data_IF_906653588261
#
_entry.id   IF_906653588261
#
_cell.length_a   1.000
_cell.length_b   1.000
_cell.length_c   1.000
_cell.angle_alpha   90.00
_cell.angle_beta   90.00
_cell.angle_gamma   90.00
#
_symmetry.space_group_name_H-M   'P 1'
#
loop_
_entity.id
_entity.type
_entity.pdbx_description
1 polymer ?
#
# COMPACT_ATOMS: atom_id res chain seq x y z
N UNK A 1 10.24 -6.87 -16.43
CA UNK A 1 9.17 -5.61 -16.83
C UNK A 1 7.64 -6.59 -15.99
N UNK A 2 7.36 -7.48 -16.67
CA UNK A 2 5.80 -7.22 -16.26
C UNK A 2 5.88 -8.39 -14.82
N UNK A 3 6.91 -9.24 -14.75
CA UNK A 3 6.79 -9.73 -13.32
C UNK A 3 6.35 -9.07 -12.38
N UNK A 4 6.96 -7.39 -12.14
CA UNK A 4 7.51 -6.54 -11.27
C UNK A 4 5.51 -6.19 -11.13
N UNK A 5 4.99 -5.74 -12.19
CA UNK A 5 3.56 -5.73 -12.14
C UNK A 5 2.60 -7.02 -11.45
N UNK A 6 2.73 -8.08 -11.65
CA UNK A 6 2.23 -8.58 -11.00
C UNK A 6 2.64 -9.09 -9.36
N UNK A 7 3.80 -8.54 -8.97
CA UNK A 7 4.07 -8.53 -7.67
C UNK A 7 3.66 -7.15 -7.05
N UNK A 8 3.42 -6.68 -7.81
CA UNK A 8 2.58 -5.23 -7.21
C UNK A 8 1.11 -5.28 -7.16
N UNK A 9 0.49 -5.92 -7.78
CA UNK A 9 -0.98 -6.65 -7.65
C UNK A 9 -0.64 -7.38 -6.39
N UNK A 10 -0.24 -8.38 -5.94
CA UNK A 10 -0.07 -9.05 -4.88
C UNK A 10 0.43 -8.45 -3.91
N UNK A 11 1.22 -7.89 -3.69
CA UNK A 11 1.68 -6.85 -2.76
C UNK A 11 0.61 -6.06 -2.37
N UNK A 12 -0.61 -4.92 -3.04
CA UNK A 12 -1.19 -4.47 -2.98
C UNK A 12 -2.49 -5.23 -2.16
N UNK A 13 -2.98 -6.26 -2.76
CA UNK A 13 -3.88 -7.20 -2.45
C UNK A 13 -3.83 -7.50 -1.12
N UNK A 14 -2.83 -8.07 -0.56
CA UNK A 14 -2.42 -8.46 0.41
C UNK A 14 -2.33 -6.77 1.70
N UNK A 15 -1.95 -5.96 1.21
CA UNK A 15 -2.25 -4.38 1.76
C UNK A 15 -3.45 -4.25 1.60
N UNK A 16 -4.25 -4.12 0.57
CA UNK A 16 -5.89 -4.07 1.26
C UNK A 16 -6.27 -4.76 1.62
N UNK A 17 -6.02 -6.24 2.21
CA UNK A 17 -6.40 -6.95 3.26
C UNK A 17 -5.98 -6.71 4.47
N UNK A 18 -4.75 -6.22 4.70
CA UNK A 18 -4.58 -5.66 5.97
C UNK A 18 -5.18 -4.17 6.44
N UNK A 19 -5.08 -3.57 5.18
CA UNK A 19 -6.49 -2.51 5.92
C UNK A 19 -7.70 -2.75 6.23
N UNK A 20 -8.34 -3.33 5.28
CA UNK A 20 -9.43 -4.00 5.50
C UNK A 20 -10.22 -4.65 7.07
N UNK A 21 -9.27 -5.19 7.43
CA UNK A 21 -8.93 -6.14 8.75
C UNK A 21 -8.64 -4.46 9.96
N UNK A 22 -7.82 -3.48 9.30
CA UNK A 22 -7.66 -2.50 10.48
C UNK A 22 -9.08 -1.77 11.01
N UNK A 23 -9.75 -1.09 9.30
CA UNK A 23 -11.15 -0.65 9.33
C UNK A 23 -12.16 -1.14 10.02
N UNK A 24 -12.63 -2.52 10.16
CA UNK A 24 -12.86 -3.35 10.28
C UNK A 24 -12.81 -3.44 12.00
N UNK A 25 -11.49 -3.72 12.81
CA UNK A 25 -11.24 -4.00 13.77
C UNK A 25 -11.51 -2.85 14.72
N UNK A 26 -10.81 -0.91 14.53
CA UNK A 26 -11.32 -0.42 14.62
C UNK A 26 -12.86 -0.08 14.84
N UNK A 27 -13.95 0.15 13.84
CA UNK A 27 -15.10 0.15 13.94
C UNK A 27 -15.82 -1.02 15.11
N UNK A 28 -15.43 -2.22 15.18
CA UNK A 28 -15.37 -2.59 16.38
C UNK A 28 -15.46 -2.04 17.69
N UNK A 29 -14.50 -1.30 18.08
CA UNK A 29 -13.87 -0.86 18.66
C UNK A 29 -14.66 0.51 19.34
N UNK A 30 -14.79 1.33 18.56
CA UNK A 30 -15.77 2.44 18.69
C UNK A 30 -15.84 3.45 17.14
N UNK A 31 -17.01 3.74 17.17
CA UNK A 31 -17.60 4.38 15.62
C UNK A 31 -16.13 6.01 15.67
N UNK A 32 -15.64 6.49 16.11
CA UNK A 32 -14.75 7.73 16.12
C UNK A 32 -13.71 7.32 16.20
N UNK A 33 -12.99 5.79 16.54
CA UNK A 33 -11.77 5.06 16.01
C UNK A 33 -11.75 4.81 14.58
N UNK A 34 -12.93 4.18 14.17
CA UNK A 34 -13.32 3.34 12.62
C UNK A 34 -13.05 4.75 12.11
N UNK A 35 -13.63 5.88 11.97
CA UNK A 35 -13.88 6.77 11.07
C UNK A 35 -12.65 7.46 10.93
N UNK A 36 -11.35 7.62 12.13
CA UNK A 36 -10.45 7.96 11.73
C UNK A 36 -9.16 7.03 11.55
N UNK A 37 -8.99 5.59 11.38
CA UNK A 37 -8.57 4.92 10.73
C UNK A 37 -8.96 4.70 9.46
N UNK A 38 -10.17 4.98 8.98
CA UNK A 38 -10.63 5.42 7.35
C UNK A 38 -9.70 6.47 6.86
N UNK A 39 -10.04 7.28 7.36
CA UNK A 39 -9.62 8.54 6.89
C UNK A 39 -7.74 8.42 6.85
N UNK A 40 -6.81 8.13 8.43
CA UNK A 40 -5.75 7.85 8.06
C UNK A 40 -5.61 6.81 6.92
N UNK A 41 -6.18 5.84 6.64
CA UNK A 41 -5.77 4.97 5.46
C UNK A 41 -5.98 5.63 4.06
N UNK A 42 -7.21 6.15 4.29
CA UNK A 42 -7.58 6.68 3.00
C UNK A 42 -6.29 7.63 2.57
N UNK A 43 -5.68 8.88 3.11
CA UNK A 43 -4.76 9.63 3.11
C UNK A 43 -3.57 8.79 2.49
N UNK A 44 -2.80 7.67 2.77
CA UNK A 44 -2.08 7.16 2.61
C UNK A 44 -2.45 6.68 1.36
N UNK A 45 -3.18 5.64 1.28
CA UNK A 45 -3.28 4.98 -0.32
C UNK A 45 -4.05 5.67 -0.91
N UNK A 46 -4.75 6.90 -1.23
CA UNK A 46 -4.57 7.57 -2.41
C UNK A 46 -3.42 7.95 -3.19
N UNK A 47 -2.25 8.44 -2.16
CA UNK A 47 -0.62 8.59 -3.16
C UNK A 47 -0.17 7.08 -3.66
N UNK A 48 -0.41 5.94 -3.06
CA UNK A 48 0.18 4.82 -2.78
C UNK A 48 -0.17 4.06 -4.12
N UNK A 49 -1.94 4.04 -4.46
CA UNK A 49 -2.25 3.35 -5.62
C UNK A 49 -2.13 4.25 -7.01
N UNK A 50 -2.01 5.97 -6.42
CA UNK A 50 -1.49 6.17 -7.94
C UNK A 50 0.15 6.09 -7.67
N UNK A 51 0.82 5.59 -7.03
CA UNK A 51 2.61 4.70 -8.03
C UNK A 51 2.02 3.42 -8.42
N UNK A 52 1.30 2.90 -7.78
CA UNK A 52 1.15 1.24 -8.18
C UNK A 52 0.47 1.39 -9.65
N UNK A 53 -0.34 2.27 -9.98
CA UNK A 53 -0.85 2.43 -11.37
C UNK A 53 0.36 3.25 -12.45
N UNK A 54 0.80 3.51 -11.71
CA UNK A 54 2.07 3.93 -12.51
C UNK A 54 3.48 2.94 -12.76
N UNK A 55 3.44 1.98 -11.99
CA UNK A 55 4.54 1.11 -12.09
C UNK A 55 3.52 0.08 -13.12
N UNK A 56 2.50 0.03 -12.93
CA UNK A 56 1.56 -1.07 -14.31
C UNK A 56 2.04 -0.78 -15.58
N UNK A 57 1.65 0.12 -15.16
CA UNK A 57 1.98 1.13 -16.98
C UNK A 57 3.61 0.83 -17.24
N UNK A 58 4.52 1.25 -16.51
CA UNK A 58 5.85 0.72 -16.81
C UNK A 58 6.27 -0.50 -17.18
N UNK A 59 4.95 -1.63 -16.48
CA UNK A 59 5.06 -3.14 -16.52
C UNK A 59 4.37 -3.30 -18.00
N UNK A 60 3.70 -2.46 -18.39
CA UNK A 60 3.46 -2.94 -20.32
C UNK A 60 2.23 -3.25 -20.13
N UNK A 61 1.25 -2.80 -19.27
CA UNK A 61 -0.20 -2.70 -18.82
C UNK A 61 -0.84 -1.40 -19.83
N UNK A 62 -1.87 -1.90 -20.20
CA UNK A 62 -2.67 -0.12 -20.83
C UNK A 62 -3.81 0.60 -19.50
N UNK A 63 -3.76 1.46 -19.78
CA UNK A 63 -4.58 1.96 -18.91
C UNK A 63 -5.52 1.65 -18.32
N UNK A 64 -6.54 0.70 -18.80
CA UNK A 64 -7.89 0.66 -18.70
C UNK A 64 -7.72 -0.99 -17.90
N UNK A 65 -6.86 -1.91 -18.32
CA UNK A 65 -6.46 -3.00 -17.87
C UNK A 65 -5.72 -2.82 -16.13
N UNK A 66 -5.02 -1.17 -16.19
CA UNK A 66 -4.02 -1.12 -14.99
C UNK A 66 -5.38 -0.67 -14.22
N UNK A 67 -5.96 -0.04 -14.70
CA UNK A 67 -7.11 0.70 -13.56
C UNK A 67 -8.34 -0.85 -12.69
N UNK A 68 -8.48 -1.72 -13.71
CA UNK A 68 -9.34 -2.70 -13.63
C UNK A 68 -8.79 -3.57 -12.65
N UNK A 69 -7.02 -3.90 -12.98
CA UNK A 69 -6.15 -4.63 -11.81
C UNK A 69 -6.53 -4.05 -10.50
N UNK A 70 -5.95 -3.13 -10.41
CA UNK A 70 -6.11 -2.22 -9.19
C UNK A 70 -7.43 -2.09 -8.31
N UNK A 71 -8.56 -1.84 -9.11
CA UNK A 71 -9.46 -1.86 -8.71
C UNK A 71 -9.50 -3.64 -8.04
N UNK A 72 -9.53 -4.32 -8.43
CA UNK A 72 -9.26 -6.07 -8.02
C UNK A 72 -8.70 -6.36 -7.18
N UNK A 73 -7.76 -5.47 -6.33
CA UNK A 73 -6.81 -5.86 -5.11
C UNK A 73 -7.95 -4.94 -4.54
N UNK A 74 -8.80 -4.46 -4.15
CA UNK A 74 -9.56 -3.81 -3.18
C UNK A 74 -10.79 -5.02 -2.68
N UNK A 75 -10.82 -6.71 -3.25
CA UNK A 75 -11.53 -7.07 -3.09
C UNK A 75 -10.83 -7.86 -1.73
N UNK A 76 -9.42 -7.41 -1.76
CA UNK A 76 -8.28 -8.26 -0.69
C UNK A 76 -8.86 -7.14 0.77
N UNK A 77 -9.47 -5.97 0.65
CA UNK A 77 -9.73 -5.21 1.81
C UNK A 77 -11.64 -5.77 2.31
N UNK A 78 -12.10 -6.14 1.03
CA UNK A 78 -13.36 -6.53 1.96
C UNK A 78 -13.35 -7.94 2.29
N UNK A 79 -12.70 -8.37 1.71
CA UNK A 79 -11.87 -10.08 2.55
C UNK A 79 -11.73 -9.45 4.14
N UNK A 80 -10.41 -9.30 3.98
CA UNK A 80 -9.81 -8.42 5.01
C UNK A 80 -11.00 -7.61 6.30
N UNK A 81 -11.51 -7.11 5.48
CA UNK A 81 -12.99 -6.68 6.53
C UNK A 81 -14.03 -7.45 7.51
N UNK A 82 -14.10 -8.71 6.63
CA UNK A 82 -15.08 -9.45 6.80
C UNK A 82 -14.70 -10.66 7.62
N UNK A 83 -13.32 -10.90 7.46
CA UNK A 83 -12.44 -11.67 8.17
C UNK A 83 -12.29 -11.29 9.65
N UNK A 84 -11.84 -10.00 9.81
CA UNK A 84 -11.83 -9.43 11.31
C UNK A 84 -13.02 -9.66 11.79
N UNK A 85 -14.40 -9.47 11.18
CA UNK A 85 -15.74 -9.11 11.84
C UNK A 85 -16.38 -10.61 12.28
N UNK A 86 -15.63 -11.41 11.01
CA UNK A 86 -16.26 -13.23 11.60
C UNK A 86 -15.23 -13.89 12.46
N UNK A 87 -14.02 -13.00 12.95
CA UNK A 87 -13.01 -13.60 14.14
C UNK A 87 -13.26 -13.20 15.20
N UNK A 88 -13.93 -12.23 15.62
CA UNK A 88 -14.85 -11.66 16.42
C UNK A 88 -14.23 -11.85 17.74
N UNK A 89 -12.60 -11.77 17.82
CA UNK A 89 -11.85 -11.79 18.85
C UNK A 89 -10.94 -10.62 18.40
N UNK A 90 -10.74 -9.23 19.31
CA UNK A 90 -9.58 -8.41 18.73
C UNK A 90 -8.28 -8.93 18.66
N UNK A 91 -7.76 -10.45 20.16
CA UNK A 91 -7.05 -11.03 19.83
C UNK A 91 -6.71 -11.80 18.50
N UNK A 92 -7.48 -12.58 18.20
CA UNK A 92 -7.21 -13.36 16.62
C UNK A 92 -6.52 -12.53 15.63
N UNK A 93 -7.38 -11.20 15.43
CA UNK A 93 -6.48 -10.59 14.23
C UNK A 93 -5.26 -10.42 14.37
N UNK A 94 -4.71 -9.51 15.63
CA UNK A 94 -3.13 -9.41 15.64
C UNK A 94 -2.36 -10.09 15.33
N UNK A 95 -2.45 -11.74 15.70
CA UNK A 95 -1.48 -12.73 15.02
C UNK A 95 -1.60 -12.80 13.82
N UNK A 96 -2.34 -12.79 13.13
CA UNK A 96 -2.41 -12.63 11.76
C UNK A 96 -2.15 -11.80 11.12
N UNK A 97 -2.06 -10.22 11.67
CA UNK A 97 -1.46 -9.12 11.23
C UNK A 97 0.37 -8.83 11.32
N UNK A 98 0.15 -9.54 12.47
CA UNK A 98 1.81 -10.11 12.83
C UNK A 98 3.20 -10.16 11.77
N UNK A 99 2.21 -11.20 11.35
CA UNK A 99 3.14 -11.75 9.89
C UNK A 99 3.09 -11.80 8.22
N UNK A 100 1.74 -10.83 8.03
CA UNK A 100 1.50 -10.32 7.19
C UNK A 100 1.97 -9.17 6.91
N UNK A 101 2.20 -8.49 7.62
CA UNK A 101 2.61 -6.70 7.72
C UNK A 101 4.48 -6.73 7.06
N UNK A 102 4.94 -7.50 7.82
CA UNK A 102 6.22 -7.80 7.45
C UNK A 102 6.54 -8.40 6.04
N UNK A 103 5.79 -9.37 6.02
CA UNK A 103 5.54 -9.44 4.06
C UNK A 103 5.55 -8.52 3.18
N UNK A 104 4.41 -7.97 3.35
CA UNK A 104 4.00 -7.08 2.27
C UNK A 104 4.81 -6.27 2.57
N UNK A 105 4.85 -5.28 3.63
CA UNK A 105 6.43 -4.24 3.57
C UNK A 105 7.33 -4.49 2.70
N UNK A 106 8.03 -6.20 2.73
CA UNK A 106 9.15 -6.53 2.60
C UNK A 106 8.83 -6.90 0.84
N UNK A 107 7.55 -6.93 0.15
CA UNK A 107 7.32 -7.02 -1.03
C UNK A 107 7.50 -5.43 -1.96
N UNK A 108 7.07 -4.65 -0.83
CA UNK A 108 6.90 -2.93 -1.39
C UNK A 108 8.59 -2.63 -1.35
N UNK A 109 9.13 -2.91 -0.76
CA UNK A 109 10.62 -2.63 -0.32
C UNK A 109 11.42 -3.40 -1.66
N UNK A 110 11.26 -4.65 -1.91
CA UNK A 110 11.83 -5.41 -3.34
C UNK A 110 11.47 -4.56 -4.09
N UNK A 111 10.03 -4.35 -4.81
CA UNK A 111 9.79 -3.56 -5.79
C UNK A 111 10.43 -2.10 -5.74
N UNK A 112 10.46 -1.33 -5.03
CA UNK A 112 10.59 0.05 -4.84
C UNK A 112 12.47 -0.25 -5.33
N UNK A 113 13.20 -1.33 -4.44
CA UNK A 113 14.64 -1.18 -4.44
C UNK A 113 15.03 -1.89 -5.99
N UNK A 114 14.50 -2.67 -6.58
CA UNK A 114 14.61 -3.55 -7.75
C UNK A 114 13.78 -2.64 -9.19
N UNK A 115 12.85 -1.47 -8.92
CA UNK A 115 12.35 -1.09 -10.23
C UNK A 115 12.59 0.43 -10.51
N UNK A 116 12.82 0.79 -8.59
CA UNK A 116 12.09 2.17 -8.77
C UNK A 116 13.61 2.90 -8.18
N UNK A 117 14.51 2.37 -8.02
CA UNK A 117 16.00 3.35 -7.06
C UNK A 117 16.64 3.20 -8.50
N UNK A 118 17.04 1.90 -9.23
CA UNK A 118 17.55 2.18 -10.87
C UNK A 118 17.23 3.09 -11.37
N UNK A 119 15.40 2.85 -11.67
CA UNK A 119 15.56 4.20 -12.77
C UNK A 119 16.11 5.70 -12.12
N UNK A 120 15.84 6.04 -10.39
CA UNK A 120 16.62 6.94 -10.20
C UNK A 120 17.75 7.35 -10.12
N UNK A 121 18.57 5.81 -10.32
CA UNK A 121 20.22 6.32 -10.84
C UNK A 121 20.52 6.43 -11.82
N UNK A 122 19.54 6.22 -12.94
CA UNK A 122 19.98 6.64 -14.43
C UNK A 122 19.37 7.93 -14.74
N UNK A 123 18.91 8.63 -13.83
CA UNK A 123 18.79 10.44 -14.22
C UNK A 123 20.26 10.84 -13.88
N UNK A 124 20.37 11.76 -15.07
CA UNK A 124 21.89 12.63 -15.28
C UNK A 124 21.97 13.62 -14.84
N UNK A 125 20.64 14.57 -14.62
CA UNK A 125 20.50 15.80 -14.43
C UNK A 125 20.97 15.90 -12.73
N UNK A 126 21.24 16.22 -12.31
CA UNK A 126 22.01 16.76 -10.88
C UNK A 126 21.17 17.51 -10.12
N UNK A 127 20.28 18.03 -10.52
CA UNK A 127 19.14 18.63 -10.04
C UNK A 127 17.78 18.28 -10.32
N UNK A 128 17.36 17.49 -11.12
CA UNK A 128 16.52 16.64 -11.12
C UNK A 128 16.40 15.10 -9.86
N UNK A 129 17.95 14.51 -9.75
CA UNK A 129 18.39 13.68 -8.84
C UNK A 129 17.98 14.46 -7.38
N UNK A 130 18.53 15.92 -7.07
CA UNK A 130 18.06 16.20 -5.99
C UNK A 130 17.00 16.44 -5.85
N UNK A 131 15.85 16.48 -6.73
CA UNK A 131 14.85 16.84 -6.64
C UNK A 131 14.02 15.71 -6.55
N UNK A 132 14.32 14.45 -6.86
CA UNK A 132 13.77 12.81 -6.58
C UNK A 132 14.12 12.92 -5.15
N UNK A 133 15.37 12.85 -5.16
CA UNK A 133 15.95 12.22 -3.82
C UNK A 133 14.87 13.48 -2.24
N UNK A 134 14.76 14.94 -2.37
CA UNK A 134 14.14 15.80 -1.58
C UNK A 134 12.42 15.08 -1.87
N UNK A 135 11.71 14.77 -2.63
CA UNK A 135 10.37 14.17 -2.78
C UNK A 135 10.70 13.09 -1.79
N UNK A 136 11.83 12.18 -2.07
CA UNK A 136 11.70 10.49 -1.60
C UNK A 136 11.52 10.89 0.13
N UNK A 137 12.76 11.75 0.41
CA UNK A 137 12.69 12.03 1.85
C UNK A 137 11.70 13.05 2.18
N UNK A 138 10.57 13.63 1.77
CA UNK A 138 9.13 14.50 2.00
C UNK A 138 8.22 13.41 1.80
N UNK A 139 8.15 12.28 1.18
CA UNK A 139 7.31 10.80 1.08
C UNK A 139 7.38 10.24 2.02
N UNK A 140 8.79 9.84 2.71
CA UNK A 140 8.85 9.47 3.85
C UNK A 140 8.56 10.37 5.44
N UNK A 141 9.21 11.34 5.44
CA UNK A 141 8.74 12.10 6.40
C UNK A 141 7.04 12.31 6.47
N UNK A 142 6.10 12.25 5.64
CA UNK A 142 4.69 12.29 5.55
C UNK A 142 4.29 10.97 6.44
N UNK A 143 5.01 9.55 6.00
CA UNK A 143 3.99 8.64 6.06
C UNK A 143 4.99 8.63 8.00
N UNK A 144 5.89 9.14 8.51
CA UNK A 144 6.25 9.29 9.77
C UNK A 144 5.16 9.83 10.42
N UNK A 145 5.01 11.31 10.01
CA UNK A 145 4.06 11.68 10.83
C UNK A 145 2.98 11.42 10.71
N UNK A 146 2.00 10.75 9.58
CA UNK A 146 0.92 10.01 9.76
C UNK A 146 0.81 8.37 10.51
N UNK A 147 2.44 7.76 10.26
CA UNK A 147 2.52 6.61 11.65
C UNK A 147 1.89 7.57 13.42
N UNK A 148 2.84 8.70 13.45
CA UNK A 148 3.10 9.18 14.63
C UNK A 148 1.30 9.73 15.43
N UNK A 149 0.61 10.12 14.58
CA UNK A 149 -0.42 10.51 14.81
C UNK A 149 -1.81 9.65 15.28
#
# INVERSE_FOLDING_TARGET
LQISGYLNLLANTIDNFTHGLAVAASFLVSRKVGFLTTMAILLHEIPHEVGDFAILLRAGFDRWSAAKMQLSTALGGILGACFAICAQSPKGAGETVAWILPFTSGGFLYIALVNVVPDLLEEKNPWNSLQQILLLCTGITVMVLLALT
#
